data_IF_176013968482
#
_entry.id   IF_176013968482
#
_cell.length_a   1.000
_cell.length_b   1.000
_cell.length_c   1.000
_cell.angle_alpha   90.00
_cell.angle_beta   90.00
_cell.angle_gamma   90.00
#
_symmetry.space_group_name_H-M   'P 1'
#
loop_
_entity.id
_entity.type
_entity.pdbx_description
1 polymer ?
#
# COMPACT_ATOMS: atom_id res chain seq x y z
N UNK A 1 2.50 17.05 12.76
CA UNK A 1 2.09 16.58 11.68
C UNK A 1 2.10 14.81 12.15
N UNK A 2 0.48 14.60 11.56
CA UNK A 2 0.16 13.06 11.96
C UNK A 2 1.06 12.17 10.30
N UNK A 3 0.96 10.75 10.60
CA UNK A 3 1.10 10.08 10.23
C UNK A 3 0.75 10.07 8.73
N UNK A 4 -0.48 10.62 8.73
CA UNK A 4 -1.38 10.32 7.78
C UNK A 4 -1.36 11.62 7.00
N UNK A 5 -0.97 12.51 7.58
CA UNK A 5 -0.41 13.91 6.72
C UNK A 5 0.94 13.87 6.23
N UNK A 6 1.53 12.88 6.66
CA UNK A 6 3.11 12.36 6.31
C UNK A 6 3.02 11.91 4.70
N UNK A 7 2.08 10.38 5.00
CA UNK A 7 1.47 9.99 4.07
C UNK A 7 0.88 10.46 2.93
N UNK A 8 0.29 11.09 2.94
CA UNK A 8 -0.07 12.48 1.89
C UNK A 8 1.14 13.42 1.34
N UNK A 9 1.96 14.01 2.19
CA UNK A 9 2.92 14.41 1.54
C UNK A 9 4.15 14.09 0.89
N UNK A 10 3.91 12.43 1.00
CA UNK A 10 5.02 11.66 0.02
C UNK A 10 3.94 11.06 -1.10
N UNK A 11 2.75 10.84 -1.00
CA UNK A 11 2.25 10.60 -2.35
C UNK A 11 1.15 11.72 -2.33
N UNK A 12 1.15 12.78 -3.04
CA UNK A 12 0.16 14.26 -3.18
C UNK A 12 -0.48 13.56 -4.51
N UNK A 13 -1.80 14.15 -4.30
CA UNK A 13 -2.92 13.69 -5.32
C UNK A 13 -3.52 12.42 -4.71
N UNK A 14 -3.47 11.80 -3.81
CA UNK A 14 -4.06 10.64 -3.27
C UNK A 14 -5.42 10.35 -3.94
N UNK A 15 -5.79 9.35 -3.66
CA UNK A 15 -7.22 9.42 -4.02
C UNK A 15 -8.11 8.20 -2.82
N UNK A 16 -9.02 8.79 -2.07
CA UNK A 16 -9.34 7.08 -0.77
C UNK A 16 -10.77 6.86 -1.48
N UNK A 17 -10.93 5.49 -0.80
CA UNK A 17 -12.52 5.42 -0.35
C UNK A 17 -12.06 4.84 0.52
N UNK A 18 -13.83 5.01 1.48
CA UNK A 18 -13.76 4.97 2.63
C UNK A 18 -14.25 3.42 2.77
N UNK A 19 -14.14 2.72 3.95
CA UNK A 19 -14.55 1.23 4.33
C UNK A 19 -15.15 1.27 5.59
N UNK A 20 -15.98 0.30 5.42
CA UNK A 20 -16.40 0.03 7.08
C UNK A 20 -15.40 -0.75 7.92
N UNK A 21 -15.44 -0.34 9.50
CA UNK A 21 -14.39 -1.04 10.35
C UNK A 21 -14.94 -2.33 10.36
N UNK A 22 -14.12 -3.46 10.04
CA UNK A 22 -14.03 -4.93 10.20
C UNK A 22 -14.10 -5.35 8.66
N UNK A 23 -14.70 -4.70 7.56
CA UNK A 23 -14.86 -5.05 6.66
C UNK A 23 -13.71 -4.70 5.26
N UNK A 24 -13.66 -5.71 4.30
CA UNK A 24 -12.69 -5.23 3.27
C UNK A 24 -13.28 -4.71 2.18
N UNK A 25 -14.58 -4.48 2.04
CA UNK A 25 -15.15 -3.81 0.77
C UNK A 25 -15.57 -2.35 0.79
N UNK A 26 -15.10 -1.52 0.07
CA UNK A 26 -15.17 0.07 0.12
C UNK A 26 -17.51 -0.13 0.03
N UNK A 27 -17.10 1.44 1.19
CA UNK A 27 -18.56 1.71 1.31
C UNK A 27 -19.23 2.41 0.15
N UNK A 28 -19.41 1.59 -1.26
CA UNK A 28 -20.26 2.03 -2.16
C UNK A 28 -19.01 2.38 -3.28
N UNK A 29 -19.41 3.24 -3.95
CA UNK A 29 -18.28 3.96 -5.21
C UNK A 29 -17.29 4.59 -5.13
N UNK A 30 -17.75 5.93 -4.21
CA UNK A 30 -17.46 7.14 -4.10
C UNK A 30 -15.68 6.76 -3.83
N UNK A 31 -14.63 7.99 -4.94
CA UNK A 31 -13.72 8.13 -4.04
C UNK A 31 -13.88 9.18 -3.47
N UNK A 32 -12.43 9.51 -2.48
CA UNK A 32 -12.29 11.09 -2.19
C UNK A 32 -10.92 11.42 -2.25
N UNK A 33 -10.47 12.60 -2.91
CA UNK A 33 -9.31 13.33 -2.67
C UNK A 33 -9.57 13.43 -1.34
N UNK A 34 -7.99 14.30 -0.96
CA UNK A 34 -7.69 14.54 0.52
C UNK A 34 -8.01 15.21 1.34
N UNK A 35 -8.65 16.01 0.00
CA UNK A 35 -8.90 17.75 0.68
C UNK A 35 -10.21 17.11 1.24
N UNK A 36 -11.06 16.45 0.40
CA UNK A 36 -12.68 16.06 0.81
C UNK A 36 -12.32 15.11 1.78
N UNK A 37 -11.94 14.24 2.11
CA UNK A 37 -12.48 12.92 2.53
C UNK A 37 -12.09 13.27 4.59
N UNK A 38 -13.63 12.87 5.03
CA UNK A 38 -13.85 12.66 6.24
C UNK A 38 -13.58 11.27 6.66
N UNK A 39 -12.82 10.50 7.88
CA UNK A 39 -12.88 9.75 8.56
C UNK A 39 -13.48 9.71 9.43
N UNK A 40 -14.99 9.31 9.08
CA UNK A 40 -15.48 8.69 10.79
C UNK A 40 -14.93 7.74 11.56
N UNK A 41 -15.18 7.80 13.31
CA UNK A 41 -14.33 6.70 14.03
C UNK A 41 -14.86 5.01 13.57
N UNK A 42 -15.91 4.60 12.69
CA UNK A 42 -16.45 3.47 12.79
C UNK A 42 -15.70 3.19 10.64
N UNK A 43 -14.97 4.11 10.38
CA UNK A 43 -14.38 3.67 9.03
C UNK A 43 -13.15 4.00 8.80
N UNK A 44 -12.88 2.89 7.95
CA UNK A 44 -11.12 2.70 7.56
C UNK A 44 -10.93 2.99 6.48
N UNK A 45 -10.04 3.61 6.04
CA UNK A 45 -9.24 4.39 4.67
C UNK A 45 -8.64 3.00 3.85
N UNK A 46 -9.58 3.36 2.64
CA UNK A 46 -8.99 2.20 1.48
C UNK A 46 -7.97 3.42 0.90
N UNK A 47 -6.83 3.28 0.24
CA UNK A 47 -6.33 3.81 -0.19
C UNK A 47 -5.70 3.59 -2.12
N UNK A 48 -6.17 4.07 -2.46
CA UNK A 48 -6.03 3.75 -4.52
C UNK A 48 -4.40 4.21 -4.47
N UNK A 49 -3.97 2.83 -5.19
CA UNK A 49 -2.57 3.23 -5.08
C UNK A 49 -2.45 4.28 -6.60
N UNK A 50 -1.65 4.59 -6.40
CA UNK A 50 -1.59 5.95 -6.97
C UNK A 50 -0.53 5.17 -8.48
N UNK A 51 -0.67 6.28 -9.53
CA UNK A 51 -0.05 5.83 -10.47
C UNK A 51 0.99 5.82 -10.80
N UNK A 52 2.03 5.17 -11.18
CA UNK A 52 3.04 5.02 -10.92
C UNK A 52 4.07 4.20 -9.51
N UNK A 53 2.68 3.46 -8.83
CA UNK A 53 3.34 3.09 -7.44
C UNK A 53 2.93 1.30 -8.01
N UNK A 54 3.79 0.39 -6.78
CA UNK A 54 3.21 -0.70 -6.71
C UNK A 54 3.45 -1.04 -5.30
N UNK A 55 1.89 -1.68 -4.72
CA UNK A 55 2.29 -2.33 -3.60
C UNK A 55 2.51 -4.11 -4.05
N UNK A 56 3.65 -4.34 -2.60
CA UNK A 56 3.67 -5.99 -3.29
C UNK A 56 2.97 -6.39 -1.48
N UNK A 57 2.07 -6.74 -1.31
CA UNK A 57 1.61 -7.54 -0.18
C UNK A 57 1.90 -9.22 0.11
N UNK A 58 2.38 -8.99 1.74
CA UNK A 58 3.01 -10.51 1.59
C UNK A 58 2.43 -10.86 2.85
N UNK A 59 1.28 -11.63 2.57
CA UNK A 59 0.45 -12.63 3.53
C UNK A 59 0.90 -13.24 4.55
N UNK A 60 2.44 -13.73 5.09
CA UNK A 60 2.57 -13.86 5.92
C UNK A 60 4.02 -13.24 6.70
N UNK A 61 4.53 -13.71 7.84
CA UNK A 61 5.44 -13.01 8.46
C UNK A 61 6.91 -13.15 8.03
N UNK A 62 7.27 -14.61 7.52
CA UNK A 62 8.45 -14.90 6.77
C UNK A 62 8.66 -14.21 5.44
N UNK A 63 7.99 -14.55 4.42
CA UNK A 63 7.78 -13.36 2.88
C UNK A 63 7.78 -11.77 3.65
N UNK A 64 7.02 -11.25 4.71
CA UNK A 64 7.13 -10.13 5.05
C UNK A 64 9.13 -10.15 5.23
N UNK A 65 9.24 -10.05 5.72
CA UNK A 65 10.66 -10.26 7.14
C UNK A 65 11.54 -10.37 5.87
N UNK A 66 11.49 -11.29 5.00
CA UNK A 66 12.53 -11.64 3.70
C UNK A 66 12.53 -10.25 2.82
N UNK A 67 11.32 -9.99 2.60
CA UNK A 67 11.36 -8.76 1.97
C UNK A 67 12.10 -7.36 2.33
N UNK A 68 11.37 -7.29 3.67
CA UNK A 68 11.68 -6.36 4.59
C UNK A 68 13.63 -6.20 4.39
N UNK A 69 14.27 -7.70 4.87
CA UNK A 69 15.47 -7.52 4.78
C UNK A 69 16.24 -7.23 3.51
N UNK A 70 15.65 -7.49 2.51
CA UNK A 70 15.83 -7.06 1.34
C UNK A 70 15.84 -5.89 1.17
N UNK A 71 15.43 -4.75 0.91
CA UNK A 71 14.69 -3.59 1.39
C UNK A 71 15.75 -2.46 1.72
N UNK A 72 16.07 -3.57 2.79
CA UNK A 72 17.50 -2.79 4.16
C UNK A 72 18.68 -2.95 3.45
N UNK A 73 19.19 -4.19 3.08
CA UNK A 73 20.35 -4.33 2.61
C UNK A 73 20.66 -3.74 1.33
N UNK A 74 19.61 -3.40 0.79
CA UNK A 74 19.79 -2.71 -0.93
C UNK A 74 19.36 -1.30 -0.90
N UNK A 75 19.37 -0.89 0.10
CA UNK A 75 19.16 0.85 0.79
C UNK A 75 18.11 0.78 -0.55
N UNK A 76 16.85 -0.08 -0.23
CA UNK A 76 15.64 0.72 -1.36
C UNK A 76 14.82 1.61 -0.50
N UNK A 77 14.10 2.25 -0.91
CA UNK A 77 13.45 3.76 -0.36
C UNK A 77 11.99 3.08 -0.54
N UNK A 78 11.24 2.77 0.17
CA UNK A 78 9.90 2.99 0.20
C UNK A 78 8.94 3.05 1.76
N UNK A 79 7.79 3.02 1.36
CA UNK A 79 6.68 2.64 2.84
C UNK A 79 6.30 1.23 3.27
N UNK A 80 6.21 1.09 4.13
CA UNK A 80 5.83 -0.59 4.61
C UNK A 80 4.99 -0.37 6.04
N UNK A 81 4.37 -0.91 5.71
CA UNK A 81 3.39 -1.26 7.53
C UNK A 81 3.22 -2.69 7.57
N UNK A 82 2.41 -2.82 9.14
CA UNK A 82 2.00 -4.35 9.13
C UNK A 82 0.55 -4.68 8.72
N UNK A 83 0.54 -5.59 8.79
CA UNK A 83 -0.80 -6.11 8.57
C UNK A 83 -1.28 -7.22 9.95
N UNK A 84 -2.13 -7.88 10.09
CA UNK A 84 -2.78 -8.70 10.77
C UNK A 84 -1.87 -10.37 10.88
N UNK A 85 -1.40 -10.51 9.42
CA UNK A 85 -0.82 -11.77 9.71
C UNK A 85 1.15 -11.28 8.55
N UNK A 86 0.84 -10.41 7.95
CA UNK A 86 2.14 -9.51 7.32
C UNK A 86 2.41 -8.38 7.10
N UNK A 87 2.54 -7.81 5.96
CA UNK A 87 3.23 -6.64 6.04
C UNK A 87 2.50 -6.07 4.10
N UNK A 88 2.55 -5.01 4.19
CA UNK A 88 2.36 -4.13 2.58
C UNK A 88 3.75 -3.22 2.36
N UNK A 89 4.18 -2.98 1.37
CA UNK A 89 5.13 -2.77 0.80
C UNK A 89 4.90 -1.55 -0.57
N UNK A 90 5.11 -0.06 -0.33
CA UNK A 90 4.42 0.36 -1.20
C UNK A 90 6.35 1.19 -1.83
N UNK A 91 5.88 0.39 -3.04
CA UNK A 91 7.66 1.25 -4.15
C UNK A 91 6.81 1.74 -5.75
N UNK A 92 7.69 2.53 -5.82
CA UNK A 92 7.26 3.72 -7.30
C UNK A 92 7.75 2.69 -8.01
N UNK A 93 7.17 2.55 -9.45
CA UNK A 93 6.74 1.68 -10.56
C UNK A 93 8.23 2.46 -11.61
N UNK A 94 8.59 2.22 -12.13
CA UNK A 94 9.47 3.16 -13.13
C UNK A 94 8.84 3.08 -14.19
N UNK A 95 9.00 4.16 -15.05
CA UNK A 95 7.93 4.47 -16.65
C UNK A 95 8.82 3.57 -17.68
N UNK A 96 10.08 2.72 -17.13
CA UNK A 96 10.35 1.94 -18.52
C UNK A 96 9.83 0.36 -18.02
N UNK A 97 9.07 0.13 -16.39
CA UNK A 97 8.72 -0.86 -16.43
C UNK A 97 7.05 -0.73 -16.95
N UNK A 98 6.41 0.13 -17.08
CA UNK A 98 5.19 0.67 -17.30
C UNK A 98 5.10 0.32 -18.79
N UNK A 99 5.76 0.85 -19.40
CA UNK A 99 5.81 0.74 -21.28
C UNK A 99 6.32 -0.21 -20.94
N UNK A 100 7.45 -1.07 -21.03
CA UNK A 100 7.26 -2.36 -21.78
C UNK A 100 7.10 -3.71 -21.30
N UNK A 101 5.95 -3.53 -20.24
CA UNK A 101 5.07 -4.52 -19.71
C UNK A 101 3.94 -4.46 -19.03
N UNK A 102 2.77 -4.43 -18.96
CA UNK A 102 1.75 -4.55 -18.18
C UNK A 102 1.70 -5.55 -16.81
N UNK A 103 1.80 -4.38 -15.93
CA UNK A 103 2.22 -5.08 -14.24
C UNK A 103 0.66 -4.85 -13.75
N UNK A 104 -0.10 -5.81 -13.88
CA UNK A 104 -2.09 -6.01 -12.83
C UNK A 104 -1.99 -6.16 -11.65
N UNK A 105 -3.27 -6.11 -11.19
CA UNK A 105 -3.18 -6.36 -9.80
C UNK A 105 -3.18 -7.92 -9.86
N UNK A 106 -2.12 -8.83 -9.00
CA UNK A 106 -2.39 -10.40 -9.06
C UNK A 106 -1.90 -10.63 -7.56
N UNK A 107 -2.84 -11.94 -7.76
CA UNK A 107 -2.93 -12.63 -5.98
C UNK A 107 -1.64 -14.02 -6.69
N UNK A 108 -1.09 -14.38 -5.22
CA UNK A 108 -0.37 -15.62 -5.61
C UNK A 108 0.82 -15.69 -6.26
N UNK A 109 1.27 -14.55 -6.91
CA UNK A 109 2.52 -14.24 -7.68
C UNK A 109 3.78 -14.80 -6.78
N UNK A 110 4.52 -15.88 -7.50
CA UNK A 110 5.61 -16.60 -7.16
C UNK A 110 6.92 -15.95 -8.13
N UNK A 111 7.67 -15.36 -6.84
CA UNK A 111 8.97 -14.60 -7.49
C UNK A 111 10.26 -15.51 -7.68
N UNK A 112 11.19 -14.81 -8.16
CA UNK A 112 12.58 -15.62 -8.49
C UNK A 112 12.82 -16.35 -6.97
N UNK A 113 12.64 -15.29 -5.92
CA UNK A 113 13.35 -16.07 -4.53
C UNK A 113 11.93 -16.95 -3.99
N UNK A 114 11.19 -17.70 -5.06
CA UNK A 114 10.08 -18.53 -4.34
C UNK A 114 9.68 -18.14 -3.22
N UNK A 115 8.94 -16.60 -3.36
CA UNK A 115 8.02 -15.77 -2.05
C UNK A 115 6.90 -15.65 -3.17
N UNK A 116 5.82 -15.35 -2.27
CA UNK A 116 4.62 -15.75 -2.68
C UNK A 116 4.11 -14.28 -2.43
N UNK A 117 3.51 -13.66 -3.02
CA UNK A 117 3.32 -12.00 -2.88
C UNK A 117 2.04 -11.75 -3.72
N UNK A 118 1.15 -10.60 -3.44
CA UNK A 118 0.37 -10.19 -4.38
C UNK A 118 0.47 -8.88 -4.69
N UNK A 119 0.22 -8.16 -5.53
CA UNK A 119 0.49 -7.15 -6.30
C UNK A 119 -1.00 -6.52 -6.17
N UNK A 120 -0.47 -4.98 -6.01
CA UNK A 120 -1.98 -3.91 -6.62
C UNK A 120 -1.15 -2.71 -7.30
N UNK A 121 -1.23 -2.45 -8.22
CA UNK A 121 -0.79 -1.41 -9.16
C UNK A 121 -1.45 -0.07 -9.51
N UNK A 122 -1.44 0.75 -9.57
CA UNK A 122 -1.61 1.89 -10.64
C UNK A 122 -2.99 2.38 -11.18
N UNK A 123 -3.12 2.84 -9.92
CA UNK A 123 -5.11 2.71 -9.97
C UNK A 123 -5.87 2.17 -10.04
N UNK A 124 -5.53 0.55 -9.71
CA UNK A 124 -6.34 0.16 -10.47
C UNK A 124 -6.52 -1.15 -8.43
N UNK A 125 -5.98 -1.43 -8.03
CA UNK A 125 -6.42 -1.87 -6.52
C UNK A 125 -6.26 -0.82 -5.53
N UNK A 126 -6.54 -1.50 -4.61
CA UNK A 126 -6.44 -0.63 -3.10
C UNK A 126 -6.14 -1.31 -2.07
N UNK A 127 -5.40 -0.19 -1.18
CA UNK A 127 -5.17 -1.30 0.17
C UNK A 127 -5.48 -0.27 1.22
N UNK A 128 -6.03 -0.80 2.47
CA UNK A 128 -6.22 -0.39 3.60
C UNK A 128 -5.20 0.37 4.54
N UNK A 129 -5.31 1.13 4.72
CA UNK A 129 -3.77 1.96 5.26
C UNK A 129 -3.93 1.74 7.01
N UNK A 130 -2.91 1.96 7.85
CA UNK A 130 -3.14 2.39 9.07
C UNK A 130 -3.59 3.37 9.71
N UNK A 131 -4.90 3.46 9.22
CA UNK A 131 -5.48 4.39 10.14
C UNK A 131 -6.86 3.86 10.72
N UNK A 132 -7.13 4.55 11.93
CA UNK A 132 -8.52 3.68 12.53
C UNK A 132 -8.68 2.44 12.22
N UNK A 133 -7.34 1.30 12.33
CA UNK A 133 -7.11 -0.08 11.91
C UNK A 133 -6.45 -0.89 13.59
N UNK A 134 -7.07 -1.30 14.10
CA UNK A 134 -6.10 -1.56 15.15
C UNK A 134 -4.74 -2.87 15.06
N UNK A 135 -5.26 -3.59 13.18
CA UNK A 135 -4.65 -4.63 13.07
C UNK A 135 -3.29 -4.17 12.27
N UNK A 136 -3.19 -2.49 12.07
CA UNK A 136 -2.24 -1.83 11.04
C UNK A 136 -1.51 -1.00 11.75
N UNK A 137 -0.50 -0.97 11.31
CA UNK A 137 0.40 0.08 12.07
C UNK A 137 1.66 0.54 11.09
N UNK A 138 1.87 1.65 10.83
CA UNK A 138 3.24 2.22 10.42
C UNK A 138 4.06 1.74 11.03
N UNK A 139 5.37 0.57 10.17
CA UNK A 139 6.53 0.45 10.39
C UNK A 139 7.50 1.61 9.91
N UNK A 140 7.36 2.26 8.58
CA UNK A 140 8.62 2.84 7.91
C UNK A 140 7.92 3.86 6.84
N UNK A 141 7.19 5.30 7.07
CA UNK A 141 7.30 5.92 5.28
C UNK A 141 8.62 6.46 5.94
N UNK A 142 8.90 6.40 4.27
CA UNK A 142 10.20 7.22 4.12
C UNK A 142 9.50 8.38 2.75
N UNK A 143 10.26 9.74 2.93
CA UNK A 143 9.65 10.92 2.15
C UNK A 143 10.18 10.63 0.68
N UNK A 144 11.32 9.50 0.06
CA UNK A 144 11.77 9.39 -1.01
C UNK A 144 11.08 7.92 -1.02
N UNK A 145 10.68 7.34 -2.19
CA UNK A 145 10.03 6.26 -2.66
C UNK A 145 10.69 5.95 -3.98
N UNK A 146 11.07 4.73 -3.99
CA UNK A 146 11.52 4.01 -5.04
C UNK A 146 10.80 3.13 -5.87
#
# INVERSE_FOLDING_TARGET
>A
MTEFERFNTIFPNSVYRLIKAGDKTPEGIQKYPYKTLYVGPNQRVGWIVSEGHCVVDCDDMTTANAVRKYVELNDIHCCYFKTSRGMHFIFRLPAEVRVARTITNSSHVVTMSSLEVDYRVDGRGYIVLPLNDPDREWTHLDEQVD
#
